data_IF_494906875095
#
_entry.id   IF_494906875095
#
_cell.length_a   1.000
_cell.length_b   1.000
_cell.length_c   1.000
_cell.angle_alpha   90.00
_cell.angle_beta   90.00
_cell.angle_gamma   90.00
#
_symmetry.space_group_name_H-M   'P 1'
#
loop_
_entity.id
_entity.type
_entity.pdbx_description
1 polymer ?
#
# COMPACT_ATOMS: atom_id res chain seq x y z
N UNK A 1 -50.05 -16.89 -10.55
CA UNK A 1 -50.14 -15.69 -10.52
C UNK A 1 -50.50 -15.27 -9.68
N UNK A 2 -50.43 -15.88 -7.97
CA UNK A 2 -50.25 -14.92 -6.87
C UNK A 2 -48.93 -14.98 -6.39
N UNK A 3 -47.75 -15.33 -6.76
CA UNK A 3 -46.61 -15.03 -6.73
C UNK A 3 -45.99 -13.87 -7.45
N UNK A 4 -46.13 -13.87 -8.47
CA UNK A 4 -45.86 -12.93 -9.63
C UNK A 4 -46.52 -11.55 -9.03
N UNK A 5 -47.96 -11.46 -8.49
CA UNK A 5 -48.74 -10.48 -8.57
C UNK A 5 -47.88 -9.59 -7.03
N UNK A 6 -47.38 -10.47 -6.01
CA UNK A 6 -47.06 -10.21 -5.08
C UNK A 6 -45.50 -9.43 -4.88
N UNK A 7 -44.59 -10.27 -6.14
CA UNK A 7 -43.12 -9.83 -6.19
C UNK A 7 -43.56 -8.52 -7.18
N UNK A 8 -44.24 -7.86 -8.12
CA UNK A 8 -44.40 -6.61 -8.62
C UNK A 8 -44.47 -6.00 -7.60
N UNK A 9 -45.66 -6.07 -6.80
CA UNK A 9 -46.16 -5.24 -5.78
C UNK A 9 -45.25 -4.76 -4.62
N UNK A 10 -44.01 -5.95 -4.31
CA UNK A 10 -42.99 -5.68 -3.48
C UNK A 10 -42.06 -4.93 -4.08
N UNK A 11 -41.66 -5.45 -4.96
CA UNK A 11 -40.66 -4.41 -5.70
C UNK A 11 -41.34 -2.80 -5.97
N UNK A 12 -42.00 -2.09 -6.01
CA UNK A 12 -42.53 -1.01 -6.23
C UNK A 12 -43.36 -0.27 -4.89
N UNK A 13 -43.66 -1.12 -3.98
CA UNK A 13 -44.39 -0.46 -2.53
C UNK A 13 -43.64 -1.11 -1.18
N UNK A 14 -43.30 -2.40 -1.49
CA UNK A 14 -42.62 -2.64 -0.16
C UNK A 14 -43.51 -4.22 -0.01
N UNK A 15 -43.23 -4.83 0.95
CA UNK A 15 -43.52 -6.51 1.32
C UNK A 15 -44.80 -5.91 2.22
N UNK A 16 -44.48 -5.12 2.49
CA UNK A 16 -46.39 -4.73 3.43
C UNK A 16 -47.51 -4.48 2.65
N UNK A 17 -47.44 -3.89 1.66
CA UNK A 17 -48.31 -3.57 0.54
C UNK A 17 -48.55 -4.99 -0.23
N UNK A 18 -47.26 -5.92 -0.63
CA UNK A 18 -47.88 -6.99 -1.01
C UNK A 18 -48.41 -7.86 -0.35
N UNK A 19 -48.23 -8.53 0.71
CA UNK A 19 -48.65 -9.19 2.08
C UNK A 19 -50.52 -8.68 2.30
N UNK A 20 -50.53 -7.43 2.21
CA UNK A 20 -51.92 -7.06 2.38
C UNK A 20 -53.03 -6.95 0.98
N UNK A 21 -52.03 -7.02 -0.26
CA UNK A 21 -52.87 -7.57 -1.28
C UNK A 21 -52.91 -8.86 -1.63
N UNK A 22 -51.69 -9.80 -1.02
CA UNK A 22 -52.80 -11.56 -0.81
C UNK A 22 -53.56 -11.61 -0.24
N UNK A 23 -53.06 -11.36 1.14
CA UNK A 23 -54.73 -11.17 2.44
C UNK A 23 -56.05 -10.64 1.77
N UNK A 24 -55.90 -9.42 1.22
CA UNK A 24 -57.11 -8.90 -0.35
C UNK A 24 -57.81 -9.98 -0.76
N UNK A 25 -57.04 -9.99 -1.96
CA UNK A 25 -57.41 -10.60 -3.18
C UNK A 25 -57.48 -11.47 -3.22
N UNK A 26 -57.24 -12.87 -2.29
CA UNK A 26 -57.63 -14.27 -2.03
C UNK A 26 -57.84 -14.37 -1.07
N UNK A 27 -58.48 -13.65 0.31
CA UNK A 27 -59.61 -13.75 1.06
C UNK A 27 -60.41 -15.37 0.61
N UNK A 28 -60.59 -16.35 1.78
CA UNK A 28 -60.70 -17.51 1.55
C UNK A 28 -60.28 -18.69 1.05
N UNK A 29 -58.84 -18.27 0.24
CA UNK A 29 -58.55 -18.97 -0.65
C UNK A 29 -56.64 -19.70 -0.58
N UNK A 30 -56.69 -20.47 -0.54
CA UNK A 30 -55.17 -21.03 -0.06
C UNK A 30 -54.12 -20.24 -0.69
N UNK A 31 -53.29 -19.32 0.03
CA UNK A 31 -52.05 -18.88 -0.40
C UNK A 31 -50.74 -19.57 -0.02
N UNK A 32 -49.74 -19.75 -0.84
CA UNK A 32 -48.47 -20.39 -0.22
C UNK A 32 -47.83 -19.48 0.01
N UNK A 33 -47.95 -18.39 1.69
CA UNK A 33 -47.48 -17.63 2.05
C UNK A 33 -45.90 -17.73 2.29
N UNK A 34 -45.65 -19.63 2.76
CA UNK A 34 -44.13 -19.49 3.09
C UNK A 34 -43.04 -19.62 1.91
N UNK A 35 -43.88 -19.85 0.78
CA UNK A 35 -42.84 -19.68 -0.88
C UNK A 35 -42.68 -18.11 -1.38
N UNK A 36 -43.39 -17.71 -1.00
CA UNK A 36 -43.98 -16.12 -1.46
C UNK A 36 -42.77 -15.24 -0.63
N UNK A 37 -42.63 -16.00 0.86
CA UNK A 37 -42.13 -15.03 1.64
C UNK A 37 -40.80 -15.37 1.04
N UNK A 38 -39.95 -16.61 0.75
CA UNK A 38 -38.70 -17.21 0.11
C UNK A 38 -38.78 -16.00 -1.10
N UNK A 39 -39.17 -16.62 -1.87
CA UNK A 39 -39.37 -15.41 -3.36
C UNK A 39 -39.08 -13.98 -3.11
N UNK A 40 -39.80 -13.66 -2.33
CA UNK A 40 -39.32 -11.73 -1.73
C UNK A 40 -38.10 -11.82 -1.25
N UNK A 41 -37.59 -13.01 -0.37
CA UNK A 41 -35.96 -12.88 0.52
C UNK A 41 -35.09 -12.65 -0.71
N UNK A 42 -35.66 -13.98 -1.90
CA UNK A 42 -34.37 -13.99 -2.85
C UNK A 42 -34.58 -12.61 -4.18
N UNK A 43 -35.75 -11.80 -4.11
CA UNK A 43 -35.96 -10.35 -4.72
C UNK A 43 -34.96 -9.38 -4.22
N UNK A 44 -35.13 -9.55 -2.63
CA UNK A 44 -33.90 -8.91 -1.79
C UNK A 44 -32.65 -9.13 -1.95
N UNK A 45 -32.35 -10.20 -2.44
CA UNK A 45 -30.89 -11.32 -2.26
C UNK A 45 -30.87 -11.27 -0.51
N UNK A 46 -31.89 -11.70 -0.13
CA UNK A 46 -31.27 -12.40 1.89
C UNK A 46 -31.68 -13.76 1.76
N UNK A 47 -31.79 -14.48 0.48
CA UNK A 47 -31.16 -16.08 0.38
C UNK A 47 -30.33 -16.01 -0.68
N UNK A 48 -29.15 -16.30 -0.01
CA UNK A 48 -27.92 -16.79 -1.14
C UNK A 48 -27.71 -18.14 -1.16
N UNK A 49 -27.39 -18.69 -2.00
CA UNK A 49 -27.23 -20.25 -1.86
C UNK A 49 -25.65 -19.79 -2.40
N UNK A 50 -25.06 -18.99 -2.70
CA UNK A 50 -23.19 -18.13 -2.10
C UNK A 50 -23.09 -17.96 -0.93
N UNK A 51 -22.70 -19.46 -0.12
CA UNK A 51 -21.96 -18.93 1.16
C UNK A 51 -21.32 -17.94 0.93
N UNK A 52 -22.06 -16.28 1.62
CA UNK A 52 -20.96 -15.18 2.25
C UNK A 52 -19.92 -15.65 2.70
N UNK A 53 -18.58 -15.06 3.02
CA UNK A 53 -17.50 -15.36 3.48
C UNK A 53 -18.41 -14.78 5.21
N UNK A 54 -18.41 -16.08 5.80
CA UNK A 54 -19.04 -15.95 7.24
C UNK A 54 -18.15 -15.12 8.48
N UNK A 55 -16.65 -15.19 7.41
CA UNK A 55 -15.30 -14.76 8.85
C UNK A 55 -15.50 -13.11 8.24
N UNK A 56 -16.05 -12.57 9.01
CA UNK A 56 -15.36 -11.20 9.62
C UNK A 56 -14.00 -11.05 9.36
N UNK A 57 -13.09 -10.79 8.91
CA UNK A 57 -12.03 -9.84 9.12
C UNK A 57 -11.54 -8.06 8.28
N UNK A 58 -10.55 -7.96 9.43
CA UNK A 58 -9.54 -6.52 8.69
C UNK A 58 -9.35 -6.53 7.20
N UNK A 59 -9.47 -5.59 6.97
CA UNK A 59 -8.98 -5.12 5.57
C UNK A 59 -7.24 -5.61 5.76
N UNK A 60 -7.14 -5.98 4.26
CA UNK A 60 -5.35 -6.56 3.94
C UNK A 60 -5.43 -6.12 2.56
N UNK A 61 -5.11 -4.93 2.54
CA UNK A 61 -5.20 -4.58 1.16
C UNK A 61 -3.68 -3.96 0.46
N UNK A 62 -3.24 -4.17 -0.24
CA UNK A 62 -1.84 -3.82 -0.88
C UNK A 62 -2.42 -3.03 -2.67
N UNK A 63 -1.86 -1.93 -2.99
CA UNK A 63 -2.11 -1.61 -4.19
C UNK A 63 -1.20 -0.36 -4.34
N UNK A 64 -1.12 0.72 -5.76
CA UNK A 64 -0.97 1.64 -6.22
C UNK A 64 -2.21 2.61 -6.10
N UNK A 65 -1.72 4.13 -5.68
CA UNK A 65 -2.95 4.93 -5.75
C UNK A 65 -2.36 6.28 -7.05
N UNK A 66 -3.15 6.83 -7.10
CA UNK A 66 -2.99 7.87 -8.45
C UNK A 66 -3.74 9.08 -8.30
N UNK A 67 -4.04 9.64 -8.45
CA UNK A 67 -4.58 11.27 -8.42
C UNK A 67 -5.39 10.88 -9.45
N UNK A 68 -6.83 11.44 -9.38
CA UNK A 68 -8.12 11.15 -10.18
C UNK A 68 -8.89 12.52 -10.29
N UNK A 69 -9.40 13.43 -11.43
CA UNK A 69 -9.67 13.93 -11.53
C UNK A 69 -11.28 14.09 -10.86
N UNK A 70 -11.90 15.19 -10.08
CA UNK A 70 -13.07 14.88 -9.79
C UNK A 70 -14.51 14.94 -11.12
N UNK A 71 -13.86 15.44 -12.30
CA UNK A 71 -14.55 15.33 -13.55
C UNK A 71 -14.71 14.33 -13.91
N UNK A 72 -13.54 13.49 -13.67
CA UNK A 72 -13.35 12.00 -14.50
C UNK A 72 -14.30 10.78 -13.32
N UNK A 73 -14.73 11.34 -12.37
CA UNK A 73 -15.26 10.12 -11.89
C UNK A 73 -16.62 10.20 -12.11
N UNK A 74 -17.21 9.29 -12.63
CA UNK A 74 -18.64 8.52 -12.75
C UNK A 74 -18.87 7.72 -11.54
N UNK A 75 -19.72 8.40 -10.76
CA UNK A 75 -19.83 6.99 -9.54
C UNK A 75 -20.44 6.18 -10.18
N UNK A 76 -21.54 5.71 -11.37
CA UNK A 76 -22.64 5.20 -11.21
C UNK A 76 -21.61 3.66 -12.20
N UNK A 77 -20.13 4.18 -12.21
CA UNK A 77 -19.18 3.00 -12.69
C UNK A 77 -18.87 1.94 -11.28
N UNK A 78 -19.22 2.44 -10.22
CA UNK A 78 -18.74 2.28 -9.09
C UNK A 78 -19.96 1.75 -8.09
N UNK A 79 -19.84 0.45 -7.41
CA UNK A 79 -20.05 0.00 -6.54
C UNK A 79 -19.63 0.63 -5.15
N UNK A 80 -20.59 1.57 -4.22
CA UNK A 80 -20.52 2.48 -3.11
C UNK A 80 -20.20 1.28 -2.26
N UNK A 81 -19.68 2.20 -1.22
CA UNK A 81 -19.44 1.30 0.20
C UNK A 81 -20.03 1.70 1.57
N UNK A 82 -20.68 3.04 1.18
CA UNK A 82 -21.67 3.34 2.54
C UNK A 82 -23.32 2.54 2.53
N UNK A 83 -23.82 2.54 3.60
CA UNK A 83 -24.81 2.08 4.77
C UNK A 83 -26.17 3.28 3.74
N UNK A 84 -26.63 2.85 2.98
CA UNK A 84 -28.57 2.79 2.68
C UNK A 84 -28.10 4.54 2.49
N UNK A 85 -28.83 4.62 1.28
CA UNK A 85 -29.16 5.92 0.39
C UNK A 85 -29.65 7.52 0.97
N UNK A 86 -29.11 7.33 2.33
CA UNK A 86 -29.22 8.80 2.55
C UNK A 86 -28.62 9.92 3.29
N UNK A 87 -27.42 9.57 2.15
CA UNK A 87 -26.59 11.22 2.18
C UNK A 87 -25.75 11.03 0.83
N UNK A 88 -26.64 11.45 -0.43
CA UNK A 88 -25.55 11.79 -1.91
C UNK A 88 -24.79 12.41 -1.25
N UNK A 89 -25.12 13.67 -0.06
CA UNK A 89 -23.53 14.18 0.55
C UNK A 89 -22.06 14.10 0.22
N UNK A 90 -22.49 13.20 1.42
CA UNK A 90 -21.09 12.47 2.24
C UNK A 90 -20.20 11.51 1.23
N UNK A 91 -20.27 11.45 -0.13
CA UNK A 91 -19.75 10.74 -0.62
C UNK A 91 -18.95 11.55 -2.18
N UNK A 92 -19.48 13.15 -1.86
CA UNK A 92 -18.56 14.20 -3.08
C UNK A 92 -17.54 15.02 -1.76
N UNK A 93 -15.97 14.62 -2.52
CA UNK A 93 -15.42 15.68 -2.09
C UNK A 93 -15.44 16.79 -2.04
N UNK A 94 -15.39 17.77 -0.75
CA UNK A 94 -15.66 19.00 -0.58
C UNK A 94 -14.69 19.55 -1.75
N UNK A 95 -14.63 21.16 -2.06
CA UNK A 95 -14.30 21.80 -2.87
C UNK A 95 -12.77 21.83 -3.12
N UNK A 96 -12.06 20.85 -2.59
CA UNK A 96 -10.56 21.07 -1.77
C UNK A 96 -10.04 19.53 -1.95
N UNK A 97 -10.82 18.66 -2.26
CA UNK A 97 -10.55 17.59 -2.11
C UNK A 97 -10.78 16.91 -2.97
N UNK A 98 -9.75 15.95 -2.79
CA UNK A 98 -9.06 15.11 -4.39
C UNK A 98 -9.48 14.02 -4.54
N UNK A 99 -9.87 13.72 -5.35
CA UNK A 99 -10.41 11.94 -5.12
C UNK A 99 -9.36 10.84 -5.31
N UNK A 100 -8.57 10.20 -4.91
CA UNK A 100 -7.52 8.84 -5.65
C UNK A 100 -8.20 7.44 -6.10
N UNK A 101 -7.42 7.18 -6.96
CA UNK A 101 -8.00 5.97 -7.30
C UNK A 101 -6.73 4.89 -7.02
N UNK A 102 -6.83 3.65 -5.78
CA UNK A 102 -6.30 2.77 -5.91
C UNK A 102 -6.40 1.82 -6.89
N UNK A 103 -4.95 1.02 -7.69
CA UNK A 103 -5.04 -0.12 -8.56
C UNK A 103 -4.72 -1.02 -7.42
N UNK A 104 -5.69 -1.87 -7.00
CA UNK A 104 -5.48 -2.98 -5.97
C UNK A 104 -3.96 -4.42 -6.50
N UNK A 105 -3.06 -4.19 -6.29
CA UNK A 105 -2.50 -5.50 -6.47
C UNK A 105 -2.34 -6.77 -5.68
N UNK A 106 -2.47 -6.91 -4.70
CA UNK A 106 -3.10 -8.25 -3.89
C UNK A 106 -3.93 -7.64 -2.58
N UNK A 107 -4.33 -8.98 -2.27
CA UNK A 107 -5.78 -8.30 -0.51
C UNK A 107 -5.78 -10.06 -0.24
N UNK A 108 -5.94 -9.89 0.88
CA UNK A 108 -6.06 -10.91 1.86
C UNK A 108 -7.70 -11.24 1.61
N UNK A 109 -8.38 -12.30 1.37
CA UNK A 109 -9.42 -12.66 1.63
C UNK A 109 -10.28 -13.13 2.73
N UNK A 110 -9.33 -12.80 3.83
CA UNK A 110 -9.66 -13.80 5.08
C UNK A 110 -9.51 -15.06 5.27
N UNK A 111 -8.94 -16.12 4.45
CA UNK A 111 -8.37 -16.50 4.30
C UNK A 111 -6.77 -16.83 3.26
N UNK A 112 -6.56 -16.31 2.19
CA UNK A 112 -5.67 -16.24 1.74
C UNK A 112 -5.60 -15.05 1.03
N UNK A 113 -4.08 -15.17 0.03
CA UNK A 113 -3.29 -13.43 -0.47
C UNK A 113 -3.35 -14.15 -1.74
N UNK A 114 -4.86 -13.18 -2.38
CA UNK A 114 -4.82 -12.89 -3.86
C UNK A 114 -4.49 -12.14 -4.33
N UNK A 115 -4.01 -12.37 -5.53
CA UNK A 115 -3.06 -11.18 -6.59
C UNK A 115 -3.70 -11.07 -7.51
N UNK A 116 -3.48 -9.50 -8.24
CA UNK A 116 -4.24 -9.30 -9.41
C UNK A 116 -3.47 -10.18 -10.67
N UNK A 117 -4.32 -10.43 -11.64
CA UNK A 117 -5.57 -10.02 -12.30
C UNK A 117 -6.78 -10.81 -11.56
N UNK A 118 -7.22 -10.20 -10.80
CA UNK A 118 -8.26 -11.37 -10.11
C UNK A 118 -9.57 -11.86 -10.86
N UNK A 119 -9.12 -12.59 -12.64
CA UNK A 119 -10.16 -13.24 -12.73
C UNK A 119 -11.19 -14.61 -12.66
N UNK A 120 -10.63 -14.61 -11.12
CA UNK A 120 -11.12 -16.18 -10.91
C UNK A 120 -12.43 -15.76 -9.78
N UNK A 121 -12.34 -14.53 -9.53
CA UNK A 121 -13.52 -14.04 -8.30
C UNK A 121 -14.76 -14.28 -9.38
N UNK A 122 -15.45 -14.99 -8.53
CA UNK A 122 -16.62 -15.07 -8.96
C UNK A 122 -17.62 -14.41 -8.52
N UNK A 123 -18.10 -13.06 -9.54
CA UNK A 123 -18.88 -12.27 -8.84
C UNK A 123 -20.70 -12.60 -8.31
N UNK A 124 -21.43 -12.18 -8.36
CA UNK A 124 -22.69 -12.30 -8.08
C UNK A 124 -23.17 -11.54 -9.02
N UNK A 125 -24.66 -12.00 -9.73
CA UNK A 125 -25.15 -11.17 -10.88
C UNK A 125 -25.61 -9.63 -10.51
N UNK A 126 -26.16 -10.25 -9.04
CA UNK A 126 -27.09 -8.30 -9.06
C UNK A 126 -26.44 -7.89 -8.08
N UNK A 127 -26.39 -5.98 -8.10
CA UNK A 127 -25.87 -5.16 -8.11
C UNK A 127 -25.04 -5.26 -6.30
N UNK A 128 -27.15 -5.25 -5.71
CA UNK A 128 -27.03 -5.29 -4.12
C UNK A 128 -25.68 -6.38 -3.48
N UNK A 129 -25.65 -7.52 -4.25
CA UNK A 129 -24.84 -8.93 -3.68
C UNK A 129 -23.99 -8.70 -4.09
N UNK A 130 -23.51 -8.12 -5.11
CA UNK A 130 -22.26 -8.05 -5.63
C UNK A 130 -21.11 -7.10 -4.61
N UNK A 131 -21.78 -5.88 -4.19
CA UNK A 131 -21.47 -4.95 -3.38
C UNK A 131 -21.53 -5.09 -1.86
N UNK A 132 -22.34 -6.33 -1.60
CA UNK A 132 -22.43 -7.20 -0.53
C UNK A 132 -20.70 -8.29 -0.01
N UNK A 133 -20.99 -8.69 -1.54
CA UNK A 133 -19.25 -9.91 -1.76
C UNK A 133 -18.53 -9.04 -1.63
N UNK A 134 -18.08 -8.06 -1.91
CA UNK A 134 -16.68 -7.49 -2.23
C UNK A 134 -16.13 -6.67 -0.88
N UNK A 135 -17.66 -6.24 -0.25
CA UNK A 135 -17.04 -5.81 0.72
C UNK A 135 -16.71 -6.73 2.24
N UNK A 136 -17.58 -7.46 1.81
CA UNK A 136 -16.96 -8.75 3.10
C UNK A 136 -15.51 -9.18 2.39
N UNK A 137 -15.15 -9.50 1.13
CA UNK A 137 -14.13 -10.15 0.83
C UNK A 137 -12.52 -9.36 0.76
N UNK A 138 -12.91 -8.02 1.08
CA UNK A 138 -11.49 -7.15 0.99
C UNK A 138 -11.68 -6.22 2.64
N UNK A 139 -12.39 -7.01 3.49
CA UNK A 139 -12.41 -6.92 4.78
C UNK A 139 -13.12 -5.34 5.42
N UNK A 140 -13.38 -4.56 3.86
CA UNK A 140 -13.92 -3.19 4.05
C UNK A 140 -15.28 -2.90 5.20
N UNK A 141 -16.04 -3.90 5.78
CA UNK A 141 -17.02 -4.12 6.42
C UNK A 141 -16.63 -3.80 8.01
N UNK A 142 -15.00 -4.17 8.01
CA UNK A 142 -14.44 -3.74 9.47
C UNK A 142 -13.07 -2.58 9.69
N UNK A 143 -12.98 -2.43 8.13
CA UNK A 143 -11.70 -1.23 8.14
C UNK A 143 -11.77 -1.15 6.69
N UNK A 144 -12.01 0.83 6.14
CA UNK A 144 -12.53 0.75 4.96
C UNK A 144 -11.23 1.60 4.82
N UNK A 145 -10.44 2.07 5.86
CA UNK A 145 -8.92 2.67 5.65
C UNK A 145 -8.08 2.46 5.21
N UNK A 146 -7.27 3.16 4.19
CA UNK A 146 -5.71 2.95 3.52
C UNK A 146 -4.86 4.03 4.51
N UNK A 147 -3.13 3.66 4.54
CA UNK A 147 -2.69 4.64 4.23
C UNK A 147 -2.41 4.72 2.82
N UNK A 148 -1.93 6.14 2.51
CA UNK A 148 -1.41 5.93 1.40
C UNK A 148 -0.28 7.12 1.58
N UNK A 149 1.01 6.14 0.88
CA UNK A 149 2.89 6.86 0.99
C UNK A 149 3.06 7.08 -0.05
N UNK A 150 3.58 8.23 0.00
CA UNK A 150 4.49 8.85 -1.00
C UNK A 150 6.11 9.12 -0.98
N UNK A 151 7.04 9.18 -1.98
CA UNK A 151 8.25 9.07 -2.22
C UNK A 151 8.85 10.16 -2.35
N UNK A 152 9.23 11.56 -2.00
CA UNK A 152 9.82 12.47 -2.94
C UNK A 152 11.24 12.27 -3.24
N UNK A 153 11.80 12.69 -4.33
CA UNK A 153 13.25 12.51 -4.73
C UNK A 153 14.02 12.86 -3.44
N UNK A 154 13.78 13.64 -2.66
CA UNK A 154 14.85 13.57 -1.27
C UNK A 154 14.53 12.32 -0.62
N UNK A 155 13.57 11.07 -0.95
CA UNK A 155 13.55 10.17 0.22
C UNK A 155 12.73 10.45 1.33
N UNK A 156 12.15 11.99 1.18
CA UNK A 156 10.95 12.05 2.56
C UNK A 156 9.86 11.56 1.98
N UNK A 157 9.52 10.34 3.03
CA UNK A 157 8.02 10.20 2.74
C UNK A 157 7.24 10.38 3.57
N UNK A 158 5.79 10.95 2.81
CA UNK A 158 5.08 11.48 3.00
C UNK A 158 3.82 10.36 2.91
N UNK A 159 2.81 10.42 4.23
CA UNK A 159 1.59 9.73 4.42
C UNK A 159 0.55 10.15 4.78
N UNK A 160 -1.10 10.13 4.11
CA UNK A 160 -2.27 10.15 4.42
C UNK A 160 -2.93 8.87 4.68
N UNK A 161 -4.18 9.21 5.09
CA UNK A 161 -5.18 8.53 5.74
C UNK A 161 -6.07 8.50 4.50
N UNK A 162 -6.98 7.67 4.08
CA UNK A 162 -7.83 7.46 3.03
C UNK A 162 -8.70 6.89 3.07
N UNK A 163 -10.25 6.79 3.03
CA UNK A 163 -11.39 5.97 3.25
C UNK A 163 -11.68 5.47 2.16
N UNK A 164 -11.82 4.40 1.91
CA UNK A 164 -12.54 3.61 0.89
C UNK A 164 -13.91 3.98 0.78
N UNK A 165 -14.31 4.74 -0.35
CA UNK A 165 -15.63 5.65 -0.53
C UNK A 165 -16.59 4.30 -1.80
N UNK A 166 -15.76 3.85 -2.41
CA UNK A 166 -16.28 2.50 -3.81
C UNK A 166 -15.10 1.74 -4.26
N UNK A 167 -15.92 0.91 -4.83
CA UNK A 167 -14.89 -0.36 -5.58
C UNK A 167 -15.45 -0.67 -6.80
N UNK A 168 -14.49 -1.01 -7.98
CA UNK A 168 -14.79 -1.65 -9.40
C UNK A 168 -13.99 -2.11 -9.66
N UNK A 169 -14.67 -3.70 -10.04
CA UNK A 169 -13.81 -4.78 -10.85
C UNK A 169 -14.13 -5.04 -11.96
N UNK A 170 -13.24 -4.92 -13.34
CA UNK A 170 -13.63 -4.50 -14.57
C UNK A 170 -12.45 -5.34 -15.15
N UNK A 171 -12.95 -6.74 -15.83
CA UNK A 171 -11.82 -7.13 -16.78
C UNK A 171 -10.52 -7.79 -15.87
N UNK A 172 -10.75 -8.00 -14.19
CA UNK A 172 -10.05 -8.30 -13.51
C UNK A 172 -9.02 -7.71 -12.60
N UNK A 173 -8.76 -6.37 -13.14
CA UNK A 173 -8.80 -5.14 -12.45
C UNK A 173 -9.45 -4.50 -11.55
N UNK A 174 -9.35 -5.09 -10.26
CA UNK A 174 -9.79 -4.13 -8.87
C UNK A 174 -9.35 -2.92 -8.67
N UNK A 175 -9.90 -1.90 -8.54
CA UNK A 175 -9.70 -0.70 -8.19
C UNK A 175 -10.58 -0.04 -7.13
N UNK A 176 -10.60 0.64 -6.40
CA UNK A 176 -10.93 1.38 -4.81
C UNK A 176 -10.85 3.01 -5.58
N UNK A 177 -11.80 3.59 -5.00
CA UNK A 177 -12.10 4.99 -5.12
C UNK A 177 -12.08 5.45 -3.82
N UNK A 178 -11.11 6.27 -3.37
CA UNK A 178 -10.29 6.75 -1.99
C UNK A 178 -10.41 7.91 -1.90
N UNK A 179 -10.93 8.61 -0.66
CA UNK A 179 -10.73 9.82 -0.55
C UNK A 179 -10.17 10.23 0.95
N UNK A 180 -8.90 11.35 0.65
CA UNK A 180 -7.91 11.15 1.96
C UNK A 180 -8.36 12.17 2.87
N UNK A 181 -8.08 11.88 3.73
CA UNK A 181 -8.63 13.11 5.11
C UNK A 181 -7.09 14.10 4.74
N UNK A 182 -6.33 14.11 4.23
CA UNK A 182 -5.31 14.93 3.84
C UNK A 182 -4.83 15.05 2.63
N UNK A 183 -4.92 16.25 1.51
CA UNK A 183 -4.15 16.12 0.22
C UNK A 183 -2.75 15.80 0.30
N UNK A 184 -2.32 15.03 -0.20
CA UNK A 184 -0.71 14.66 -0.97
C UNK A 184 -0.52 14.85 -1.71
N UNK A 185 0.59 15.42 -2.50
CA UNK A 185 0.81 15.65 -3.73
C UNK A 185 1.43 13.93 -4.63
N UNK A 186 0.28 13.32 -4.74
CA UNK A 186 0.74 11.86 -5.95
C UNK A 186 1.20 12.20 -7.22
N UNK A 187 1.83 12.51 -7.13
CA UNK A 187 2.21 12.68 -9.15
C UNK A 187 1.46 11.82 -9.98
N UNK A 188 0.78 12.60 -11.05
CA UNK A 188 0.13 11.77 -12.40
C UNK A 188 0.97 10.92 -13.02
N UNK A 189 0.70 10.09 -13.17
CA UNK A 189 1.35 8.97 -14.09
C UNK A 189 2.18 9.16 -15.00
N UNK A 190 3.29 9.40 -15.37
CA UNK A 190 4.16 10.22 -16.36
C UNK A 190 5.17 10.62 -15.62
N UNK A 191 5.83 11.19 -14.13
CA UNK A 191 6.52 11.59 -13.78
C UNK A 191 7.77 9.94 -13.86
N UNK A 192 8.84 10.14 -15.22
CA UNK A 192 10.01 9.08 -14.76
C UNK A 192 10.49 8.48 -13.84
N UNK A 193 10.92 9.47 -12.56
CA UNK A 193 12.22 9.29 -11.49
C UNK A 193 11.09 9.08 -10.42
N UNK A 194 9.90 9.38 -10.02
CA UNK A 194 8.90 9.29 -8.85
C UNK A 194 8.90 8.05 -8.75
N UNK A 195 8.77 7.08 -7.47
CA UNK A 195 8.26 5.95 -7.24
C UNK A 195 6.18 5.88 -7.06
N UNK A 196 5.78 5.09 -7.61
CA UNK A 196 4.33 5.24 -8.02
C UNK A 196 3.71 5.31 -6.23
N UNK A 197 2.72 6.25 -5.82
CA UNK A 197 2.45 6.09 -4.38
C UNK A 197 1.89 4.58 -3.94
N UNK A 198 1.79 4.42 -2.91
CA UNK A 198 1.47 2.96 -2.54
C UNK A 198 0.47 2.67 -1.40
N UNK A 199 -0.63 2.21 -1.66
CA UNK A 199 -1.73 2.25 -0.61
C UNK A 199 -1.99 0.89 -0.06
N UNK A 200 -1.55 0.94 1.06
CA UNK A 200 -2.06 0.18 2.33
C UNK A 200 -2.86 0.34 3.14
N UNK A 201 -3.62 -1.03 3.61
CA UNK A 201 -4.10 -1.38 4.97
C UNK A 201 -3.49 -1.92 6.18
N UNK A 202 -3.17 -0.74 7.21
CA UNK A 202 -2.66 -1.06 8.42
C UNK A 202 -2.19 -2.63 8.80
N UNK A 203 -3.55 -3.11 8.46
CA UNK A 203 -3.34 -4.55 8.83
C UNK A 203 -2.59 -5.70 7.74
N UNK A 204 -2.10 -4.84 6.72
CA UNK A 204 -1.29 -5.70 5.39
C UNK A 204 0.29 -5.72 5.60
N UNK A 205 0.31 -3.86 6.13
CA UNK A 205 1.69 -3.62 5.86
C UNK A 205 2.03 -2.51 7.17
N UNK A 206 3.08 -2.68 7.91
CA UNK A 206 2.78 -1.32 8.63
C UNK A 206 4.71 -0.93 8.57
N UNK A 207 5.07 0.45 8.30
CA UNK A 207 6.33 1.20 8.54
C UNK A 207 7.20 1.39 9.30
N UNK A 208 8.20 0.71 9.17
CA UNK A 208 9.44 0.40 10.11
C UNK A 208 10.16 1.94 9.98
N UNK A 209 10.17 3.00 11.09
CA UNK A 209 10.70 3.81 10.46
C UNK A 209 11.55 4.67 11.92
N UNK A 210 12.92 4.01 12.13
CA UNK A 210 13.51 4.12 13.77
C UNK A 210 13.81 5.49 13.64
N UNK A 211 14.66 5.79 15.10
CA UNK A 211 14.87 7.58 14.73
C UNK A 211 16.12 7.50 14.37
N UNK A 212 16.63 8.52 13.52
CA UNK A 212 17.65 8.31 12.84
C UNK A 212 18.82 9.13 13.59
N UNK A 213 20.25 8.51 13.90
CA UNK A 213 21.20 8.83 14.35
C UNK A 213 22.17 9.27 13.42
N UNK A 214 23.63 9.54 13.67
CA UNK A 214 24.64 10.33 12.75
C UNK A 214 25.91 9.16 12.94
N UNK A 215 26.38 8.51 12.04
CA UNK A 215 27.78 8.26 12.00
C UNK A 215 28.76 7.94 13.09
N UNK A 216 28.75 9.60 13.28
CA UNK A 216 30.08 10.44 14.63
C UNK A 216 29.31 9.63 15.99
N UNK A 217 27.45 10.03 15.90
CA UNK A 217 27.15 9.81 17.24
C UNK A 217 27.39 8.24 17.64
N UNK A 218 27.24 7.43 16.96
CA UNK A 218 27.76 5.78 16.83
C UNK A 218 28.97 5.86 17.44
N UNK A 219 30.11 6.73 16.77
CA UNK A 219 31.68 6.41 16.63
C UNK A 219 32.14 7.05 18.19
N UNK A 220 30.50 8.23 18.83
CA UNK A 220 30.91 8.58 20.16
C UNK A 220 30.76 7.31 21.45
N UNK A 221 29.42 6.91 20.78
CA UNK A 221 29.08 5.67 21.84
C UNK A 221 29.90 4.76 21.83
N UNK A 222 30.33 3.88 20.77
CA UNK A 222 30.83 2.79 20.21
C UNK A 222 32.30 2.63 19.01
N UNK A 223 33.07 3.33 19.60
CA UNK A 223 34.33 3.30 18.68
C UNK A 223 34.47 2.24 17.68
N UNK A 224 34.53 1.16 18.25
CA UNK A 224 34.97 -0.47 17.66
C UNK A 224 34.21 0.00 16.27
N UNK A 225 33.01 0.00 16.91
CA UNK A 225 31.62 -0.19 15.70
C UNK A 225 31.93 0.76 14.34
N UNK A 226 31.39 2.15 15.58
CA UNK A 226 31.93 3.10 14.06
C UNK A 226 32.89 3.30 13.57
N UNK A 227 34.00 3.26 13.63
CA UNK A 227 35.07 2.64 12.77
C UNK A 227 35.03 1.82 12.00
N UNK A 228 34.63 0.41 12.40
CA UNK A 228 34.09 -0.32 11.44
C UNK A 228 33.12 0.25 10.26
N UNK A 229 31.73 0.59 10.43
CA UNK A 229 31.03 1.35 9.57
C UNK A 229 31.96 2.74 8.90
N UNK A 230 32.57 3.22 9.83
CA UNK A 230 32.78 4.00 8.57
C UNK A 230 33.58 3.41 7.28
N UNK A 231 34.90 2.14 7.61
CA UNK A 231 35.27 1.71 6.91
C UNK A 231 34.68 0.94 5.71
N UNK A 232 33.69 -0.01 6.46
CA UNK A 232 32.31 -0.44 5.07
C UNK A 232 31.93 0.57 4.56
N UNK A 233 31.58 2.07 4.98
CA UNK A 233 30.84 2.76 4.04
C UNK A 233 32.07 3.22 2.99
N UNK A 234 33.16 3.45 3.74
CA UNK A 234 34.21 4.11 2.13
C UNK A 234 34.02 3.06 1.02
N UNK A 235 34.31 2.10 1.57
CA UNK A 235 34.65 0.79 0.77
C UNK A 235 33.93 0.54 -0.41
N UNK A 236 32.52 1.04 0.38
CA UNK A 236 31.32 0.73 -0.69
C UNK A 236 30.96 2.21 -1.75
N UNK A 237 31.44 3.13 -1.54
CA UNK A 237 31.96 4.40 -2.05
C UNK A 237 32.73 4.29 -2.82
N UNK A 238 34.00 3.36 -2.81
CA UNK A 238 34.95 3.03 -3.91
C UNK A 238 34.64 2.02 -4.81
N UNK A 239 34.23 1.04 -4.75
CA UNK A 239 32.91 0.54 -5.69
C UNK A 239 32.04 1.06 -6.57
N UNK A 240 31.69 2.24 -6.22
CA UNK A 240 30.99 3.17 -7.34
C UNK A 240 31.99 4.05 -7.74
N UNK A 241 33.39 4.69 -7.86
CA UNK A 241 33.63 5.58 -8.40
C UNK A 241 33.53 6.62 -7.35
N UNK A 242 32.61 7.20 -6.17
CA UNK A 242 32.45 8.12 -5.77
C UNK A 242 33.48 8.79 -5.12
N UNK A 243 34.06 7.88 -4.45
CA UNK A 243 35.57 8.50 -3.77
C UNK A 243 36.63 7.71 -4.48
N UNK A 244 37.76 8.31 -5.12
CA UNK A 244 38.91 7.86 -5.37
C UNK A 244 40.11 7.90 -4.11
N UNK A 245 41.11 6.86 -5.05
CA UNK A 245 42.60 6.93 -3.98
C UNK A 245 42.50 5.94 -2.94
N UNK A 246 43.75 6.07 -2.63
CA UNK A 246 44.10 5.30 -1.28
C UNK A 246 42.59 5.16 0.04
N UNK A 247 42.55 4.30 0.65
CA UNK A 247 41.61 4.28 2.17
C UNK A 247 42.63 5.29 3.14
N UNK A 248 41.73 6.58 3.15
CA UNK A 248 42.23 7.63 4.18
C UNK A 248 42.36 7.04 5.78
N UNK A 249 42.96 7.88 6.81
CA UNK A 249 42.67 7.49 7.95
C UNK A 249 41.23 7.85 8.45
N UNK A 250 40.98 7.34 9.24
CA UNK A 250 40.04 7.00 10.29
C UNK A 250 38.77 8.84 10.31
N UNK A 251 39.85 9.56 10.96
CA UNK A 251 39.46 11.13 11.52
C UNK A 251 39.19 11.79 9.94
N UNK A 252 39.73 11.39 8.94
CA UNK A 252 39.74 12.61 7.65
C UNK A 252 38.02 11.50 7.12
N UNK A 253 37.61 10.17 7.00
CA UNK A 253 36.41 9.58 6.70
C UNK A 253 35.73 10.05 7.64
N UNK A 254 35.43 10.34 8.95
CA UNK A 254 34.35 10.43 9.80
C UNK A 254 34.08 12.31 9.87
N UNK A 255 35.34 13.34 9.51
CA UNK A 255 34.66 14.50 8.79
C UNK A 255 34.01 14.87 7.69
N UNK A 256 33.98 13.46 6.64
CA UNK A 256 33.84 13.70 5.72
C UNK A 256 31.99 12.55 5.79
N UNK A 257 32.02 11.56 6.49
CA UNK A 257 30.69 10.81 6.36
C UNK A 257 30.20 10.81 7.88
N UNK A 258 30.58 11.56 8.63
CA UNK A 258 30.31 11.52 10.56
C UNK A 258 28.70 11.85 10.51
N UNK A 259 28.31 13.13 9.77
CA UNK A 259 26.88 13.40 9.96
C UNK A 259 25.90 12.67 8.59
N UNK A 260 26.35 11.48 8.39
CA UNK A 260 25.43 10.31 7.23
C UNK A 260 24.42 10.13 8.35
N UNK A 261 23.16 10.16 8.28
CA UNK A 261 22.08 9.65 9.33
C UNK A 261 22.01 8.03 8.88
N UNK A 262 22.00 7.30 10.10
CA UNK A 262 21.95 5.81 10.24
C UNK A 262 20.75 5.69 11.19
N UNK A 263 20.24 4.60 10.09
CA UNK A 263 18.87 4.05 11.46
C UNK A 263 19.81 2.41 12.37
N UNK A 264 19.43 2.38 13.29
CA UNK A 264 19.51 0.97 13.99
C UNK A 264 18.38 -0.12 14.05
N UNK A 265 18.43 -0.87 13.39
CA UNK A 265 17.54 -2.13 13.44
C UNK A 265 17.71 -3.70 13.35
N UNK A 266 16.86 -4.31 13.96
CA UNK A 266 17.34 -6.25 13.61
C UNK A 266 15.83 -5.77 12.35
N UNK A 267 16.79 -6.53 11.29
CA UNK A 267 15.98 -6.96 10.30
C UNK A 267 16.34 -8.23 10.04
N UNK A 268 17.10 -9.01 10.33
CA UNK A 268 17.69 -10.57 9.68
C UNK A 268 16.75 -11.11 11.09
N UNK A 269 16.50 -10.89 12.15
CA UNK A 269 15.97 -11.61 13.42
C UNK A 269 17.20 -11.77 14.69
N UNK A 270 18.47 -11.48 14.29
CA UNK A 270 19.28 -12.50 15.52
C UNK A 270 18.75 -11.40 16.72
N UNK A 271 18.71 -10.60 16.77
CA UNK A 271 18.06 -9.76 17.97
C UNK A 271 19.49 -8.69 18.01
N UNK A 272 20.42 -8.59 17.36
CA UNK A 272 21.13 -7.57 17.39
C UNK A 272 20.82 -6.46 15.80
N UNK A 273 21.12 -5.29 16.15
CA UNK A 273 20.50 -4.00 14.91
C UNK A 273 21.46 -4.24 14.06
N UNK A 274 20.81 -4.52 12.88
CA UNK A 274 21.47 -4.06 11.34
C UNK A 274 22.25 -2.48 11.43
N UNK A 275 22.85 -1.75 10.28
CA UNK A 275 23.06 -0.66 10.34
C UNK A 275 22.25 -0.19 8.77
N UNK A 276 21.49 0.87 9.12
CA UNK A 276 21.09 1.35 7.54
C UNK A 276 21.07 2.77 7.77
N UNK A 277 22.16 3.05 6.23
CA UNK A 277 22.82 3.99 6.22
C UNK A 277 22.01 4.47 4.74
N UNK A 278 21.45 5.85 4.50
CA UNK A 278 21.02 6.21 3.78
C UNK A 278 21.40 7.53 3.52
N UNK A 279 22.59 7.92 2.31
CA UNK A 279 22.86 8.76 2.15
C UNK A 279 21.88 9.54 0.55
N UNK A 280 21.55 10.99 0.77
CA UNK A 280 21.90 11.78 -0.27
C UNK A 280 22.42 11.93 -1.43
N UNK A 281 22.01 12.20 -2.89
CA UNK A 281 22.88 12.42 -3.71
C UNK A 281 24.15 13.29 -3.56
N UNK A 282 23.47 14.98 -2.93
CA UNK A 282 24.09 15.98 -2.49
C UNK A 282 25.44 15.68 -1.26
N UNK A 283 24.88 14.75 -0.37
CA UNK A 283 25.72 14.17 0.51
C UNK A 283 26.96 13.17 -0.28
N UNK A 284 26.55 12.34 -0.98
CA UNK A 284 27.79 11.66 -2.12
C UNK A 284 28.37 12.83 -3.12
N UNK A 285 27.68 13.45 -3.80
CA UNK A 285 28.33 14.60 -4.51
C UNK A 285 29.40 15.82 -3.68
N UNK A 286 29.56 15.71 -2.68
CA UNK A 286 30.17 16.69 -1.96
C UNK A 286 31.15 15.66 -1.75
N UNK A 287 31.80 14.56 -1.61
CA UNK A 287 33.08 13.50 -1.40
C UNK A 287 33.74 14.29 -2.61
N UNK A 288 32.70 14.45 -4.00
CA UNK A 288 34.01 14.75 -4.77
C UNK A 288 35.23 15.53 -4.96
N UNK A 289 36.09 15.54 -5.70
CA UNK A 289 37.08 16.99 -5.75
C UNK A 289 36.33 18.09 -6.27
N UNK A 290 36.61 18.78 -6.44
CA UNK A 290 35.94 20.93 -6.81
C UNK A 290 36.38 20.64 -8.15
N UNK A 291 37.22 20.59 -8.27
CA UNK A 291 37.45 20.36 -10.05
C UNK A 291 36.35 19.56 -11.10
N UNK A 292 35.68 18.57 -10.41
CA UNK A 292 34.65 17.96 -11.31
C UNK A 292 33.15 18.51 -10.57
N UNK A 293 33.15 19.72 -9.84
CA UNK A 293 31.64 20.10 -9.47
C UNK A 293 31.10 20.98 -10.60
N UNK A 294 31.86 21.06 -11.83
CA UNK A 294 31.31 22.64 -12.58
C UNK A 294 31.55 22.24 -14.00
N UNK A 295 31.57 20.62 -14.15
CA UNK A 295 31.75 20.09 -15.62
C UNK A 295 30.14 19.21 -15.94
N UNK A 296 29.56 18.39 -14.87
CA UNK A 296 28.88 17.20 -14.99
C UNK A 296 27.46 18.55 -14.43
N UNK A 297 25.89 18.34 -15.45
CA UNK A 297 24.76 19.12 -14.37
C UNK A 297 25.30 17.89 -13.55
N UNK A 298 25.16 18.35 -12.38
CA UNK A 298 24.50 18.02 -11.28
C UNK A 298 23.23 17.28 -11.16
N UNK A 299 23.34 16.08 -11.32
CA UNK A 299 21.69 15.55 -11.66
C UNK A 299 20.78 15.50 -10.10
N UNK A 300 21.18 16.81 -9.39
CA UNK A 300 20.38 16.63 -8.76
C UNK A 300 19.40 15.73 -8.03
N UNK A 301 18.18 15.21 -9.08
CA UNK A 301 17.26 14.25 -9.07
C UNK A 301 17.42 12.87 -9.06
N UNK A 302 18.99 12.51 -8.93
CA UNK A 302 18.87 11.19 -8.13
C UNK A 302 18.50 11.13 -7.02
N UNK A 303 17.97 9.67 -7.15
CA UNK A 303 17.48 9.00 -5.94
C UNK A 303 18.75 8.69 -4.74
N UNK A 304 18.32 9.06 -3.16
CA UNK A 304 19.57 8.64 -2.25
C UNK A 304 19.72 7.45 -2.52
N UNK A 305 21.25 6.79 -2.41
CA UNK A 305 21.17 5.72 -2.09
C UNK A 305 21.34 4.80 -0.81
N UNK A 306 20.44 3.55 -0.49
CA UNK A 306 21.14 3.24 0.76
C UNK A 306 21.90 1.53 0.91
N UNK A 307 22.55 2.12 1.81
CA UNK A 307 23.52 0.53 2.61
C UNK A 307 22.88 0.45 3.61
N UNK A 308 22.87 -1.55 3.72
CA UNK A 308 22.53 -1.75 4.63
C UNK A 308 23.76 -3.21 5.26
N UNK A 309 24.28 -2.73 6.75
CA UNK A 309 25.44 -3.46 7.35
C UNK A 309 24.76 -4.34 8.41
N UNK A 310 25.48 -5.52 8.11
CA UNK A 310 25.11 -6.55 9.46
C UNK A 310 25.64 -6.33 10.81
N UNK A 311 25.65 -7.03 11.77
CA UNK A 311 26.03 -6.81 13.20
C UNK A 311 27.50 -7.10 12.84
N UNK A 312 28.01 -7.91 12.15
CA UNK A 312 29.29 -8.03 11.66
C UNK A 312 30.32 -7.04 10.82
N UNK A 313 29.40 -6.24 10.54
CA UNK A 313 29.69 -4.53 9.18
C UNK A 313 29.74 -5.68 7.76
N UNK A 314 29.06 -6.50 7.82
CA UNK A 314 29.17 -7.08 5.65
C UNK A 314 28.08 -6.23 4.86
N UNK A 315 28.10 -6.32 4.08
CA UNK A 315 26.93 -5.77 3.34
C UNK A 315 26.32 -6.41 3.03
N UNK A 316 24.96 -6.46 3.63
CA UNK A 316 23.58 -7.61 3.00
C UNK A 316 22.78 -6.47 2.51
N UNK A 317 22.67 -5.48 1.72
CA UNK A 317 22.00 -4.48 0.86
C UNK A 317 23.10 -3.79 0.59
N UNK A 318 22.78 -3.35 -0.65
CA UNK A 318 23.41 -1.76 -1.54
C UNK A 318 22.79 -1.65 -2.76
N UNK A 319 21.93 -0.12 -2.77
CA UNK A 319 22.03 0.40 -4.03
C UNK A 319 23.31 1.41 -4.42
N UNK A 320 24.70 1.24 -3.69
CA UNK A 320 25.44 1.53 -4.17
C UNK A 320 26.20 0.96 -5.18
N UNK A 321 25.99 0.68 -6.97
CA UNK A 321 26.29 -0.28 -7.86
C UNK A 321 25.67 0.09 -8.99
N UNK A 322 26.09 -1.40 -10.08
CA UNK A 322 25.57 -0.84 -11.43
C UNK A 322 24.28 -0.98 -11.17
N UNK A 323 23.04 -0.94 -10.12
CA UNK A 323 22.19 -1.46 -10.13
C UNK A 323 21.05 0.34 -10.06
N UNK A 324 21.47 1.05 -10.13
CA UNK A 324 20.97 2.60 -10.03
C UNK A 324 19.92 2.45 -10.06
N UNK A 325 18.82 1.71 -11.49
CA UNK A 325 17.41 1.82 -11.28
C UNK A 325 16.67 1.21 -9.97
N UNK A 326 17.10 0.27 -9.30
CA UNK A 326 16.82 -0.26 -7.69
C UNK A 326 17.11 0.50 -6.90
N UNK A 327 16.10 0.94 -6.09
CA UNK A 327 16.09 1.71 -4.74
C UNK A 327 15.93 0.93 -3.39
N UNK A 328 16.01 1.04 -2.37
CA UNK A 328 15.71 0.87 -0.62
C UNK A 328 14.42 2.47 -1.21
N UNK A 329 13.05 2.06 -0.51
CA UNK A 329 12.68 3.20 -0.14
C UNK A 329 11.64 3.04 0.82
N UNK A 330 11.83 1.84 1.94
CA UNK A 330 11.07 1.71 3.08
C UNK A 330 11.53 0.27 3.23
N UNK A 331 11.53 0.07 4.81
CA UNK A 331 11.32 -0.89 5.40
C UNK A 331 9.43 -1.26 6.61
N UNK A 332 9.37 -2.16 6.15
CA UNK A 332 8.31 -2.69 6.76
C UNK A 332 8.02 -3.91 7.47
N UNK A 333 6.70 -4.12 8.18
CA UNK A 333 6.37 -5.42 8.56
C UNK A 333 5.24 -5.68 8.24
N UNK A 334 4.93 -6.95 7.09
CA UNK A 334 4.15 -7.73 6.40
C UNK A 334 2.97 -8.52 7.66
N UNK A 335 1.89 -8.45 7.26
CA UNK A 335 0.94 -9.25 7.81
C UNK A 335 1.56 -10.49 7.95
N UNK A 336 1.57 -11.09 8.72
CA UNK A 336 1.93 -12.87 8.82
C UNK A 336 3.30 -13.16 9.20
N UNK A 337 4.28 -12.02 8.70
CA UNK A 337 5.77 -11.90 8.77
C UNK A 337 6.33 -11.87 10.24
N UNK A 338 7.38 -12.55 10.35
CA UNK A 338 7.97 -12.15 11.79
C UNK A 338 9.08 -11.85 11.80
N UNK A 339 9.78 -11.20 10.60
CA UNK A 339 10.75 -10.19 10.04
C UNK A 339 10.62 -9.12 9.44
N UNK A 340 11.39 -7.80 9.47
CA UNK A 340 10.80 -6.32 8.48
C UNK A 340 11.12 -7.40 6.77
N UNK A 341 10.62 -6.43 6.03
CA UNK A 341 11.10 -6.50 4.91
C UNK A 341 11.22 -5.50 3.95
N UNK A 342 12.17 -5.58 3.08
CA UNK A 342 13.15 -4.55 2.42
C UNK A 342 11.93 -3.98 1.05
N UNK A 343 11.28 -2.64 1.15
CA UNK A 343 10.46 -2.15 -0.54
C UNK A 343 11.60 -1.71 -1.47
N UNK A 344 11.82 -2.36 -2.30
CA UNK A 344 12.06 -1.80 -3.29
C UNK A 344 11.23 -1.24 -4.66
N UNK A 345 12.13 -0.16 -5.37
CA UNK A 345 11.08 0.18 -5.82
C UNK A 345 12.26 0.20 -7.39
N UNK A 346 12.09 -0.24 -8.54
CA UNK A 346 12.24 -0.09 -9.74
C UNK A 346 11.55 0.33 -10.92
N UNK A 347 11.99 0.15 -12.29
CA UNK A 347 11.51 0.82 -13.30
C UNK A 347 9.66 -0.23 -13.47
N UNK A 348 9.81 -1.44 -13.08
CA UNK A 348 8.78 -1.84 -13.17
C UNK A 348 7.40 -1.92 -11.89
N UNK A 349 7.58 -1.19 -10.74
CA UNK A 349 7.05 -1.29 -9.75
C UNK A 349 7.90 -1.49 -8.78
N UNK A 350 7.09 -2.16 -7.37
CA UNK A 350 7.54 -2.56 -6.16
C UNK A 350 7.92 -3.74 -6.12
N UNK A 351 8.55 -3.98 -5.25
CA UNK A 351 9.43 -5.29 -5.05
C UNK A 351 9.40 -5.38 -3.27
N UNK A 352 8.74 -6.32 -2.79
CA UNK A 352 8.80 -6.83 -1.28
C UNK A 352 9.95 -7.58 -1.21
N UNK A 353 11.27 -7.69 -0.46
CA UNK A 353 12.19 -8.51 -0.26
C UNK A 353 12.48 -9.09 1.21
N UNK A 354 12.36 -10.22 1.37
CA UNK A 354 12.78 -10.87 2.63
C UNK A 354 13.74 -11.19 3.33
N UNK A 355 14.14 -11.23 4.25
CA UNK A 355 15.35 -12.15 4.85
C UNK A 355 15.60 -13.63 4.86
N UNK A 356 16.23 -13.93 3.93
CA UNK A 356 16.20 -15.78 3.88
C UNK A 356 17.25 -16.20 4.86
N UNK A 357 17.03 -16.45 5.93
CA UNK A 357 17.67 -17.69 6.97
C UNK A 357 18.51 -18.28 6.41
N UNK A 358 18.13 -19.09 5.59
CA UNK A 358 19.12 -19.94 4.47
C UNK A 358 20.22 -19.64 3.77
N UNK A 359 19.44 -18.50 3.18
CA UNK A 359 20.83 -17.59 2.14
C UNK A 359 21.42 -16.97 2.62
N UNK A 360 20.92 -16.39 4.09
CA UNK A 360 21.66 -14.79 4.93
C UNK A 360 21.72 -14.13 3.31
N UNK A 361 20.60 -13.69 3.15
CA UNK A 361 19.93 -12.81 2.16
C UNK A 361 18.77 -12.47 1.75
N UNK A 362 18.27 -11.03 1.28
CA UNK A 362 17.28 -10.28 1.18
C UNK A 362 17.10 -10.79 -0.80
N UNK A 363 15.78 -11.63 -0.20
CA UNK A 363 15.38 -12.64 -1.76
C UNK A 363 13.54 -11.99 -2.13
#
# INVERSE_FOLDING_TARGET
MQAWGALILASQYGDARAYSWLKEQFKGKPVNFPEIQVLLKHLKGEVTTQSLPTTTHTSKIIGSAQTIESKQVNLNDWLQIGTDNSDNSTNNPSNNQRWYQVKVSTFHDGKNWLKAPFTTLNLPKTPPEKQKYLRSILGLDNDATLQIAVWHTNSEQQSTTATVKAVQLTNGTLRLLVLPNNSVNISTSGEKNQPQALATTTSALEWIQPSPTTLEQLQSIDSQRGNAVLKAVWRALQTTNSVKGNFPNVQTIQQKLGHWPIQEIDINGNGKPEIVLTASNEAITSLAPVAKQTQNKINLNSRPRTLILSDNNSIIYTDFGQNYHKSLIAIANLSQTNLPSLLISDSNGYTLKRWSQKNQRFE
#
